data_IF_875840999377
#
_entry.id   IF_875840999377
#
_cell.length_a   1.000
_cell.length_b   1.000
_cell.length_c   1.000
_cell.angle_alpha   90.00
_cell.angle_beta   90.00
_cell.angle_gamma   90.00
#
_symmetry.space_group_name_H-M   'P 1'
#
loop_
_entity.id
_entity.type
_entity.pdbx_description
1 polymer ?
#
# COMPACT_ATOMS: atom_id res chain seq x y z
N UNK A 1 -0.08 -44.18 22.58
CA UNK A 1 -1.20 -44.78 21.88
C UNK A 1 -2.22 -43.81 21.96
N UNK A 2 -2.26 -43.33 20.28
CA UNK A 2 -3.24 -42.12 20.18
C UNK A 2 -4.87 -42.31 20.64
N UNK A 3 -5.58 -41.73 21.42
CA UNK A 3 -7.04 -42.11 21.95
C UNK A 3 -7.72 -41.27 21.36
N UNK A 4 -8.66 -41.69 20.31
CA UNK A 4 -9.81 -41.05 19.47
C UNK A 4 -11.50 -41.36 20.62
N UNK A 5 -11.87 -40.07 20.42
CA UNK A 5 -13.18 -39.98 21.14
C UNK A 5 -13.95 -39.57 19.97
N UNK A 6 -14.68 -39.85 19.52
CA UNK A 6 -15.85 -39.33 18.65
C UNK A 6 -17.19 -38.80 19.09
N UNK A 7 -17.85 -37.48 18.82
CA UNK A 7 -18.53 -36.70 19.30
C UNK A 7 -19.02 -36.35 17.81
N UNK A 8 -20.21 -36.38 17.16
CA UNK A 8 -20.96 -36.49 16.01
C UNK A 8 -20.04 -35.49 15.14
N UNK A 9 -18.49 -35.14 14.78
CA UNK A 9 -18.34 -34.78 13.75
C UNK A 9 -16.95 -33.75 14.21
N UNK A 10 -16.67 -33.67 16.07
CA UNK A 10 -15.52 -33.82 16.87
C UNK A 10 -14.70 -34.99 17.03
N UNK A 11 -13.82 -34.87 16.16
CA UNK A 11 -12.48 -36.25 16.83
C UNK A 11 -11.74 -35.57 17.23
N UNK A 12 -11.36 -36.51 18.58
CA UNK A 12 -10.09 -35.59 19.31
C UNK A 12 -8.55 -36.95 18.48
N UNK A 13 -7.73 -36.39 18.19
CA UNK A 13 -6.29 -37.16 18.42
C UNK A 13 -5.36 -36.46 18.84
N UNK A 14 -5.44 -37.11 20.75
CA UNK A 14 -4.86 -36.98 21.58
C UNK A 14 -3.97 -37.52 22.47
N UNK A 15 -2.82 -37.39 22.93
CA UNK A 15 -1.84 -38.21 23.89
C UNK A 15 -2.85 -38.71 25.07
N UNK A 16 -3.93 -38.21 25.66
CA UNK A 16 -4.34 -38.22 26.72
C UNK A 16 -6.10 -37.40 26.72
N UNK A 17 -6.86 -38.24 27.18
CA UNK A 17 -8.56 -37.76 27.24
C UNK A 17 -9.14 -38.20 28.23
N UNK A 18 -9.16 -37.27 29.10
CA UNK A 18 -10.57 -37.39 30.30
C UNK A 18 -11.91 -37.20 30.02
N UNK A 19 -13.02 -37.75 30.48
CA UNK A 19 -14.47 -37.09 30.47
C UNK A 19 -14.81 -36.98 31.95
N UNK A 20 -15.45 -36.00 32.37
CA UNK A 20 -15.36 -35.56 34.11
C UNK A 20 -17.12 -35.00 33.87
N UNK A 21 -17.36 -34.69 34.70
CA UNK A 21 -19.03 -34.08 34.94
C UNK A 21 -19.59 -35.23 34.49
N UNK A 22 -19.81 -36.34 34.73
CA UNK A 22 -20.95 -37.42 34.10
C UNK A 22 -21.15 -36.94 32.55
N UNK A 23 -19.40 -36.86 31.98
CA UNK A 23 -19.78 -37.06 30.35
C UNK A 23 -20.00 -35.29 29.97
N UNK A 24 -20.19 -34.18 30.75
CA UNK A 24 -20.91 -32.71 30.48
C UNK A 24 -19.30 -32.68 29.57
N UNK A 25 -17.62 -32.79 30.19
CA UNK A 25 -16.78 -32.47 30.42
C UNK A 25 -15.96 -32.95 29.22
N UNK A 26 -15.00 -32.71 28.52
CA UNK A 26 -14.34 -33.39 28.17
C UNK A 26 -12.51 -32.49 28.04
N UNK A 27 -11.63 -33.21 28.72
CA UNK A 27 -10.43 -32.56 29.10
C UNK A 27 -9.62 -33.65 28.07
N UNK A 28 -8.79 -32.84 27.03
CA UNK A 28 -7.62 -33.54 26.10
C UNK A 28 -5.95 -32.64 26.52
N UNK A 29 -5.43 -33.30 26.49
CA UNK A 29 -3.87 -33.07 26.35
C UNK A 29 -3.05 -33.79 25.10
N UNK A 30 -2.49 -32.42 24.07
CA UNK A 30 -1.28 -32.72 23.52
C UNK A 30 -1.96 -33.27 22.15
N UNK A 31 -1.76 -32.94 21.07
CA UNK A 31 -2.67 -33.43 19.79
C UNK A 31 -3.60 -32.53 18.78
N UNK A 32 -4.48 -32.62 18.28
CA UNK A 32 -5.39 -31.99 17.32
C UNK A 32 -6.92 -32.82 17.49
N UNK A 33 -7.85 -31.45 17.91
CA UNK A 33 -9.19 -31.51 17.58
C UNK A 33 -9.54 -31.37 15.90
N UNK A 34 -10.31 -32.22 15.27
CA UNK A 34 -10.66 -32.24 13.68
C UNK A 34 -12.16 -31.84 13.81
N UNK A 35 -12.62 -31.12 12.97
CA UNK A 35 -13.84 -30.97 12.41
C UNK A 35 -13.74 -30.92 10.89
N UNK A 36 -14.52 -32.55 10.93
CA UNK A 36 -15.18 -32.92 9.72
C UNK A 36 -15.83 -32.05 8.91
N UNK A 37 -17.11 -31.95 9.37
CA UNK A 37 -18.23 -30.63 8.54
C UNK A 37 -17.55 -29.40 7.87
N UNK A 38 -17.09 -28.65 8.92
CA UNK A 38 -16.19 -27.30 9.04
C UNK A 38 -14.59 -27.04 7.75
N UNK A 39 -14.25 -28.30 7.80
CA UNK A 39 -12.92 -28.74 7.00
C UNK A 39 -11.68 -28.17 7.69
N UNK A 40 -11.45 -27.53 9.50
CA UNK A 40 -10.23 -27.50 9.58
C UNK A 40 -10.20 -28.40 10.98
N UNK A 41 -9.12 -28.67 11.37
CA UNK A 41 -8.17 -28.92 12.59
C UNK A 41 -7.61 -27.83 13.60
N UNK A 42 -7.80 -28.73 14.73
CA UNK A 42 -6.57 -27.23 15.82
C UNK A 42 -5.76 -28.26 16.27
N UNK A 43 -4.92 -27.40 16.49
CA UNK A 43 -3.72 -28.45 16.87
C UNK A 43 -3.69 -27.95 18.25
N UNK A 44 -3.05 -28.21 19.10
CA UNK A 44 -2.71 -27.56 20.67
C UNK A 44 -2.35 -28.38 22.10
N UNK A 45 -2.16 -27.80 23.29
CA UNK A 45 -1.78 -28.34 24.22
C UNK A 45 -2.36 -28.76 25.07
N UNK A 46 -3.64 -28.34 25.35
CA UNK A 46 -4.80 -28.30 26.32
C UNK A 46 -5.85 -27.98 25.52
N UNK A 47 -6.95 -29.10 25.62
CA UNK A 47 -8.70 -28.75 25.11
C UNK A 47 -9.26 -29.01 26.50
N UNK A 48 -10.44 -27.98 26.38
CA UNK A 48 -11.32 -28.20 27.41
C UNK A 48 -12.58 -27.92 26.61
N UNK A 49 -13.60 -28.89 26.26
CA UNK A 49 -14.54 -28.94 25.25
C UNK A 49 -15.68 -29.29 26.71
N UNK A 50 -16.73 -28.07 26.29
CA UNK A 50 -18.14 -28.08 27.40
C UNK A 50 -19.11 -29.11 25.57
N UNK A 51 -19.29 -30.08 26.63
CA UNK A 51 -20.27 -30.99 25.97
C UNK A 51 -21.78 -30.35 25.42
N UNK A 52 -21.90 -29.62 26.60
CA UNK A 52 -23.63 -29.22 26.78
C UNK A 52 -23.64 -27.91 25.44
N UNK A 53 -22.84 -26.92 26.45
CA UNK A 53 -22.40 -25.67 24.88
C UNK A 53 -21.69 -25.71 23.80
N UNK A 54 -21.71 -26.92 23.36
CA UNK A 54 -20.75 -26.97 22.10
C UNK A 54 -19.63 -26.25 22.02
N UNK A 55 -19.00 -26.17 23.25
CA UNK A 55 -17.54 -24.74 23.26
C UNK A 55 -16.30 -25.28 23.10
N UNK A 56 -15.43 -25.34 22.54
CA UNK A 56 -14.21 -25.51 22.77
C UNK A 56 -13.01 -24.94 23.02
N UNK A 57 -12.16 -25.16 24.01
CA UNK A 57 -11.65 -24.14 24.07
C UNK A 57 -9.98 -24.70 24.38
N UNK A 58 -8.77 -24.01 23.61
CA UNK A 58 -8.11 -24.71 23.13
C UNK A 58 -6.91 -23.82 23.29
N UNK A 59 -5.82 -24.10 24.22
CA UNK A 59 -4.13 -23.34 24.90
C UNK A 59 -3.05 -23.86 23.72
N UNK A 60 -2.67 -22.82 22.90
CA UNK A 60 -1.39 -22.77 22.69
C UNK A 60 -1.85 -23.41 20.84
N UNK A 61 -2.63 -22.81 20.81
CA UNK A 61 -3.40 -23.28 19.54
C UNK A 61 -3.03 -22.74 18.37
N UNK A 62 -2.98 -24.09 16.98
CA UNK A 62 -2.69 -23.84 16.03
C UNK A 62 -3.85 -24.33 14.97
N UNK A 63 -4.33 -23.48 14.27
CA UNK A 63 -5.97 -23.95 13.77
C UNK A 63 -5.50 -23.90 12.14
N UNK A 64 -5.60 -24.77 11.66
CA UNK A 64 -5.49 -25.02 9.63
C UNK A 64 -6.92 -24.97 9.15
N UNK A 65 -7.92 -23.93 8.41
CA UNK A 65 -8.46 -23.64 8.02
C UNK A 65 -8.05 -24.55 6.30
N UNK A 66 -8.51 -25.89 5.96
CA UNK A 66 -7.56 -27.07 5.00
C UNK A 66 -8.00 -26.06 3.44
N UNK A 67 -9.53 -25.85 3.78
CA UNK A 67 -9.60 -25.44 2.17
C UNK A 67 -9.41 -24.20 1.58
N UNK A 68 -9.27 -23.38 2.45
CA UNK A 68 -8.77 -22.04 2.58
C UNK A 68 -7.31 -21.75 2.24
N UNK A 69 -6.64 -22.85 2.67
CA UNK A 69 -4.97 -22.92 2.65
C UNK A 69 -4.69 -21.64 3.79
N UNK A 70 -5.14 -21.63 5.04
CA UNK A 70 -5.04 -20.30 5.83
C UNK A 70 -4.36 -21.27 7.36
N UNK A 71 -3.72 -20.56 8.07
CA UNK A 71 -3.23 -21.44 9.31
C UNK A 71 -3.03 -19.96 10.63
N UNK A 72 -3.44 -20.27 11.29
CA UNK A 72 -4.47 -19.23 12.53
C UNK A 72 -2.84 -19.91 13.66
N UNK A 73 -2.54 -19.12 14.40
CA UNK A 73 -2.16 -19.63 15.70
C UNK A 73 -1.81 -18.61 16.49
N UNK A 74 -2.36 -19.03 17.96
CA UNK A 74 -2.30 -18.18 19.32
C UNK A 74 -2.64 -18.33 20.63
N UNK A 75 -2.71 -17.73 21.73
CA UNK A 75 -1.97 -18.37 22.82
C UNK A 75 -3.64 -19.36 23.27
N UNK A 76 -4.61 -18.73 22.70
CA UNK A 76 -5.40 -19.27 23.22
C UNK A 76 -6.80 -19.13 21.62
N UNK A 77 -7.80 -20.49 21.51
CA UNK A 77 -8.86 -20.47 21.13
C UNK A 77 -10.05 -21.09 21.36
N UNK A 78 -11.17 -20.58 21.65
CA UNK A 78 -12.38 -20.98 21.79
C UNK A 78 -13.23 -20.54 19.94
N UNK A 79 -14.02 -22.16 20.56
CA UNK A 79 -14.50 -22.04 19.08
C UNK A 79 -15.71 -22.43 19.73
N UNK A 80 -17.42 -21.39 19.25
CA UNK A 80 -18.50 -22.11 19.64
C UNK A 80 -18.96 -22.35 17.92
N UNK A 81 -19.45 -24.29 18.47
CA UNK A 81 -19.64 -24.69 17.27
C UNK A 81 -21.40 -24.08 16.96
N UNK A 82 -22.31 -23.97 18.16
CA UNK A 82 -23.76 -23.23 17.78
C UNK A 82 -23.95 -22.59 16.83
N UNK A 83 -22.89 -21.41 17.41
CA UNK A 83 -22.62 -19.85 16.78
C UNK A 83 -21.53 -19.57 14.89
N UNK A 84 -20.86 -20.88 15.33
CA UNK A 84 -19.85 -21.70 14.10
C UNK A 84 -19.14 -20.49 13.97
N UNK A 85 -18.37 -19.54 15.41
CA UNK A 85 -17.30 -19.02 15.11
C UNK A 85 -16.51 -19.03 16.11
N UNK A 86 -15.08 -19.32 16.08
CA UNK A 86 -13.66 -19.60 15.97
C UNK A 86 -12.94 -17.99 16.46
N UNK A 87 -12.93 -17.60 17.73
CA UNK A 87 -12.10 -16.49 18.35
C UNK A 87 -10.56 -17.01 18.98
N UNK A 88 -9.80 -16.38 18.19
CA UNK A 88 -8.05 -16.56 18.38
C UNK A 88 -7.85 -15.30 19.32
N UNK A 89 -6.87 -15.22 20.39
CA UNK A 89 -6.80 -14.24 21.14
C UNK A 89 -5.29 -14.90 21.74
N UNK A 90 -4.64 -13.44 22.21
CA UNK A 90 -3.14 -13.48 22.81
C UNK A 90 -2.14 -13.52 21.68
N UNK A 91 -1.96 -12.14 21.12
CA UNK A 91 -0.52 -12.70 19.57
C UNK A 91 -0.94 -13.42 18.72
N UNK A 92 -2.47 -13.55 18.13
CA UNK A 92 -2.64 -13.76 17.08
C UNK A 92 -2.03 -13.81 15.75
N UNK A 93 -1.32 -14.72 14.92
CA UNK A 93 -0.84 -14.96 14.16
C UNK A 93 -1.54 -15.59 13.38
N UNK A 94 -1.69 -15.05 11.76
CA UNK A 94 -2.81 -15.49 11.03
C UNK A 94 -1.73 -15.70 9.51
N UNK A 95 -1.29 -16.91 8.79
CA UNK A 95 -0.67 -16.81 7.64
C UNK A 95 -1.34 -17.91 6.51
N UNK A 96 -1.44 -16.76 5.66
CA UNK A 96 -1.69 -17.35 4.05
C UNK A 96 -0.91 -18.03 3.21
N UNK A 97 -1.55 -19.64 3.30
CA UNK A 97 0.04 -20.30 2.65
C UNK A 97 0.31 -20.18 0.87
N UNK A 98 -1.28 -19.48 0.40
CA UNK A 98 -0.45 -19.63 -0.99
C UNK A 98 0.07 -18.49 -1.50
N UNK A 99 -0.11 -17.48 -0.91
CA UNK A 99 0.49 -15.90 -1.06
C UNK A 99 1.68 -16.14 0.03
N UNK A 100 1.98 -16.59 1.13
CA UNK A 100 2.95 -15.94 2.55
C UNK A 100 2.40 -14.53 2.58
N UNK A 101 1.20 -14.40 2.88
CA UNK A 101 0.74 -13.21 3.59
C UNK A 101 0.73 -12.95 4.81
N UNK A 102 0.73 -12.24 5.60
CA UNK A 102 0.46 -12.63 7.14
C UNK A 102 -0.22 -11.42 7.88
N UNK A 103 -0.97 -11.48 8.68
CA UNK A 103 -2.07 -10.59 9.42
C UNK A 103 -1.50 -11.26 11.04
N UNK A 104 -1.20 -10.26 11.61
CA UNK A 104 -0.85 -10.04 13.06
C UNK A 104 -1.75 -8.85 14.11
N UNK A 105 -2.29 -9.38 14.80
CA UNK A 105 -3.34 -9.11 15.87
C UNK A 105 -3.37 -9.18 17.18
N UNK A 106 -4.14 -8.67 17.96
CA UNK A 106 -4.15 -9.43 19.38
C UNK A 106 -5.55 -10.71 19.30
N UNK A 107 -6.38 -10.04 18.83
CA UNK A 107 -7.87 -10.52 18.57
C UNK A 107 -8.33 -11.03 17.17
N UNK A 108 -9.00 -11.69 16.77
CA UNK A 108 -8.82 -12.72 15.41
C UNK A 108 -10.49 -13.33 15.47
N UNK A 109 -11.45 -13.15 14.60
CA UNK A 109 -12.44 -13.94 15.02
C UNK A 109 -12.87 -14.69 13.51
N UNK A 110 -12.98 -15.88 13.17
CA UNK A 110 -13.47 -16.72 12.19
C UNK A 110 -14.93 -16.94 12.21
N UNK A 111 -15.57 -16.91 11.01
CA UNK A 111 -16.76 -17.73 11.18
C UNK A 111 -16.82 -18.56 10.14
N UNK A 112 -17.01 -20.10 10.65
CA UNK A 112 -16.66 -21.06 9.57
C UNK A 112 -17.90 -21.10 8.38
N UNK A 113 -19.10 -20.81 8.59
CA UNK A 113 -20.13 -20.43 7.98
C UNK A 113 -19.94 -19.36 6.35
N UNK A 114 -20.01 -18.29 6.90
CA UNK A 114 -19.76 -16.92 6.25
C UNK A 114 -18.37 -16.93 5.59
N UNK A 115 -17.21 -17.61 6.31
CA UNK A 115 -16.05 -18.12 5.26
C UNK A 115 -15.43 -15.95 6.10
N UNK A 116 -15.74 -15.58 6.94
CA UNK A 116 -15.42 -14.12 7.02
C UNK A 116 -14.59 -14.21 8.33
N UNK A 117 -13.37 -13.65 7.70
CA UNK A 117 -12.78 -13.20 9.43
C UNK A 117 -12.73 -11.69 9.67
N UNK A 118 -12.47 -11.57 10.69
CA UNK A 118 -12.84 -9.21 11.61
C UNK A 118 -11.67 -9.78 12.51
N UNK A 119 -11.11 -8.74 12.70
CA UNK A 119 -10.89 -8.41 14.05
C UNK A 119 -11.12 -6.58 14.45
N UNK A 120 -11.51 -6.15 15.34
CA UNK A 120 -11.93 -4.75 15.94
C UNK A 120 -10.67 -4.06 17.19
N UNK A 121 -9.78 -4.99 16.63
CA UNK A 121 -7.90 -4.45 17.80
C UNK A 121 -6.90 -4.02 16.00
N UNK A 122 -6.08 -3.28 16.63
CA UNK A 122 -4.79 -3.12 15.59
C UNK A 122 -4.59 -4.20 14.92
N UNK A 123 -4.20 -3.92 13.77
CA UNK A 123 -3.55 -4.80 13.24
C UNK A 123 -2.86 -5.07 12.14
N UNK A 124 -1.19 -5.37 11.60
CA UNK A 124 -0.80 -5.29 10.71
C UNK A 124 -0.78 -6.73 9.74
N UNK A 125 -1.22 -6.36 8.82
CA UNK A 125 -0.93 -7.18 7.13
C UNK A 125 0.75 -6.60 6.84
N UNK A 126 1.22 -7.87 6.32
CA UNK A 126 2.47 -8.17 5.63
C UNK A 126 2.25 -9.04 4.12
N UNK A 127 2.13 -8.12 3.68
CA UNK A 127 2.53 -9.46 2.09
C UNK A 127 4.11 -9.86 1.66
N UNK A 128 4.08 -10.38 0.57
CA UNK A 128 5.66 -11.01 0.27
C UNK A 128 6.28 -10.26 -0.04
N UNK A 129 5.84 -9.31 -0.41
CA UNK A 129 7.48 -8.07 -1.27
C UNK A 129 7.69 -7.02 -0.10
N UNK A 130 7.61 -7.14 1.08
CA UNK A 130 7.47 -6.78 2.12
C UNK A 130 6.52 -4.97 2.66
N UNK A 131 5.74 -5.15 1.74
CA UNK A 131 4.87 -4.00 2.15
C UNK A 131 4.09 -4.54 3.52
N UNK A 132 3.50 -3.41 4.63
CA UNK A 132 3.50 -3.07 5.74
C UNK A 132 1.68 -2.35 5.51
N UNK A 133 1.02 -2.78 5.82
CA UNK A 133 -0.47 -2.51 6.47
C UNK A 133 -0.56 -2.12 7.54
N UNK A 134 -1.17 -1.06 8.30
CA UNK A 134 -1.49 -0.98 9.61
C UNK A 134 -3.14 -0.33 9.33
N UNK A 135 -3.73 -1.10 10.30
CA UNK A 135 -5.06 -0.70 10.65
C UNK A 135 -5.99 -0.99 11.58
N UNK A 136 -6.72 -0.12 12.30
CA UNK A 136 -7.74 0.12 13.60
C UNK A 136 -8.74 -1.59 13.86
N UNK A 137 -8.83 -1.77 12.71
CA UNK A 137 -9.80 -2.97 12.51
C UNK A 137 -10.24 -3.27 11.09
N UNK A 138 -10.62 -4.67 10.60
CA UNK A 138 -10.59 -5.16 9.19
C UNK A 138 -11.84 -6.20 9.24
N UNK A 139 -12.02 -6.69 8.17
CA UNK A 139 -13.05 -7.62 7.81
C UNK A 139 -13.17 -8.10 6.28
N UNK A 140 -12.30 -9.20 6.45
CA UNK A 140 -11.78 -10.06 5.53
C UNK A 140 -13.11 -11.25 5.06
N UNK A 141 -13.34 -10.95 3.78
CA UNK A 141 -14.26 -12.15 3.18
C UNK A 141 -13.20 -12.78 2.19
N UNK A 142 -13.25 -14.52 2.47
CA UNK A 142 -12.36 -14.99 2.20
C UNK A 142 -12.70 -15.47 0.90
N UNK A 143 -13.91 -15.82 0.24
CA UNK A 143 -15.33 -16.06 -0.49
C UNK A 143 -15.04 -15.07 -1.94
N UNK A 144 -14.97 -13.39 -1.31
CA UNK A 144 -14.27 -12.34 -2.42
C UNK A 144 -13.03 -12.31 -2.39
N UNK A 145 -12.31 -12.48 -1.39
CA UNK A 145 -10.75 -12.11 -1.30
C UNK A 145 -10.77 -10.84 -1.11
N UNK A 146 -11.87 -9.99 -0.24
CA UNK A 146 -11.71 -8.87 -0.36
C UNK A 146 -11.79 -8.58 1.22
N UNK A 147 -10.58 -7.76 1.64
CA UNK A 147 -10.32 -6.69 2.77
C UNK A 147 -11.18 -5.10 2.61
N UNK A 148 -12.48 -5.15 3.98
CA UNK A 148 -13.00 -3.40 3.82
C UNK A 148 -12.23 -3.51 4.97
N UNK A 149 -11.21 -2.10 5.24
CA UNK A 149 -10.52 -1.61 6.37
C UNK A 149 -10.97 -0.41 6.72
N UNK A 150 -10.66 0.13 7.94
CA UNK A 150 -10.69 1.05 8.50
C UNK A 150 -9.67 2.13 9.23
N UNK A 151 -9.22 3.20 8.63
CA UNK A 151 -8.04 3.95 9.32
C UNK A 151 -6.70 2.76 9.01
N UNK A 152 -6.58 3.04 7.38
CA UNK A 152 -5.50 2.60 7.00
C UNK A 152 -4.33 3.20 6.71
N UNK A 153 -3.22 2.49 6.86
CA UNK A 153 -1.77 3.19 7.07
C UNK A 153 -0.96 1.82 5.87
N UNK A 154 -0.65 2.10 4.99
CA UNK A 154 0.39 1.18 3.83
C UNK A 154 1.47 2.02 4.15
N UNK A 155 2.65 0.87 4.01
CA UNK A 155 4.34 1.57 3.51
C UNK A 155 4.17 0.66 2.93
N UNK A 156 4.74 1.40 1.89
CA UNK A 156 5.41 0.10 0.47
C UNK A 156 6.80 0.14 0.63
N UNK A 157 6.76 -1.06 -0.49
CA UNK A 157 8.78 -1.24 0.06
C UNK A 157 9.93 -0.61 -0.88
N UNK A 158 9.05 0.85 -0.71
CA UNK A 158 9.76 2.11 -1.42
C UNK A 158 9.68 3.00 -0.27
N UNK A 159 9.03 2.71 0.55
CA UNK A 159 8.93 3.43 1.93
C UNK A 159 8.02 4.91 1.52
N UNK A 160 6.81 4.83 0.59
CA UNK A 160 6.26 5.48 0.72
C UNK A 160 4.79 5.39 1.29
N UNK A 161 4.69 6.12 1.94
CA UNK A 161 3.05 6.44 2.94
C UNK A 161 2.08 6.86 2.78
N UNK A 162 0.87 5.87 2.30
CA UNK A 162 -0.64 6.06 1.88
C UNK A 162 -1.26 6.06 3.41
N UNK A 163 -1.87 7.03 3.48
CA UNK A 163 -3.21 6.74 4.78
C UNK A 163 -4.29 6.97 4.29
N UNK A 164 -5.32 6.36 4.37
CA UNK A 164 -6.70 6.34 3.95
C UNK A 164 -7.88 5.99 5.28
N UNK A 165 -9.05 6.80 5.11
CA UNK A 165 -9.69 6.48 6.22
C UNK A 165 -10.82 5.01 5.68
N UNK A 166 -11.02 5.12 4.45
CA UNK A 166 -11.56 4.10 4.54
C UNK A 166 -10.98 3.16 3.08
N UNK A 167 -10.91 1.82 3.18
CA UNK A 167 -10.38 1.04 2.29
C UNK A 167 -11.17 0.11 1.95
N UNK A 168 -10.91 -0.97 0.50
CA UNK A 168 -11.29 -2.16 0.19
C UNK A 168 -10.11 -3.58 -0.54
N UNK A 169 -9.10 -3.73 -0.10
CA UNK A 169 -8.07 -4.09 -0.43
C UNK A 169 -8.57 -5.81 -1.39
N UNK A 170 -8.59 -5.93 -2.08
CA UNK A 170 -8.63 -7.33 -3.26
C UNK A 170 -7.08 -7.91 -3.03
N UNK A 171 -7.24 -9.12 -1.97
CA UNK A 171 -5.92 -9.88 -1.72
C UNK A 171 -5.32 -10.92 -2.90
N UNK A 172 -6.23 -11.10 -4.25
CA UNK A 172 -6.39 -11.74 -5.40
C UNK A 172 -5.15 -10.45 -6.14
N UNK A 173 -5.93 -9.69 -6.40
CA UNK A 173 -5.44 -8.90 -7.45
C UNK A 173 -4.65 -8.10 -7.12
N UNK A 174 -4.40 -7.29 -5.93
CA UNK A 174 -3.55 -6.47 -5.08
C UNK A 174 -4.18 -5.47 -5.21
N UNK A 175 -5.36 -4.83 -5.96
CA UNK A 175 -6.21 -3.78 -5.98
C UNK A 175 -6.60 -3.17 -4.91
N UNK A 176 -5.95 -1.97 -4.52
CA UNK A 176 -6.51 -1.28 -3.24
C UNK A 176 -7.17 -0.01 -3.72
N UNK A 177 -8.88 0.05 -3.21
CA UNK A 177 -9.85 1.07 -3.20
C UNK A 177 -9.85 2.04 -2.43
N UNK A 178 -10.04 3.39 -2.08
CA UNK A 178 -9.76 3.75 -1.10
C UNK A 178 -10.36 5.36 -0.74
N UNK A 179 -10.84 6.36 0.14
CA UNK A 179 -11.63 7.46 -0.32
C UNK A 179 -10.66 8.16 1.25
N UNK A 180 -10.67 9.72 1.11
CA UNK A 180 -10.03 10.43 2.32
C UNK A 180 -8.39 10.12 2.22
N UNK A 181 -7.80 9.93 1.48
CA UNK A 181 -6.31 9.58 0.59
C UNK A 181 -5.71 11.24 1.13
N UNK A 182 -4.14 10.34 2.06
CA UNK A 182 -3.57 11.25 2.06
C UNK A 182 -1.99 10.46 1.54
N UNK A 183 -1.22 10.65 0.75
CA UNK A 183 -0.03 9.93 0.36
C UNK A 183 0.82 10.79 0.80
N UNK A 184 2.38 10.22 1.49
CA UNK A 184 3.66 11.17 1.69
C UNK A 184 4.88 10.10 0.68
N UNK A 185 5.08 10.55 0.05
CA UNK A 185 6.29 10.13 -0.90
C UNK A 185 7.75 10.63 -0.21
N UNK A 186 7.78 11.00 0.27
CA UNK A 186 9.43 12.14 1.03
C UNK A 186 10.31 11.13 1.35
N UNK A 187 10.22 9.74 1.82
CA UNK A 187 10.77 8.85 2.53
C UNK A 187 11.82 8.25 1.08
N UNK A 188 10.87 8.13 0.03
CA UNK A 188 11.59 7.31 -1.14
C UNK A 188 12.80 8.31 -1.71
N UNK A 189 12.89 9.78 -1.86
CA UNK A 189 14.00 10.55 -2.86
C UNK A 189 14.76 11.00 -1.81
N UNK A 190 14.47 11.65 -0.47
CA UNK A 190 15.58 12.36 0.67
C UNK A 190 14.91 12.36 1.33
N UNK A 191 15.54 12.99 2.83
CA UNK A 191 14.95 13.73 3.50
C UNK A 191 14.45 15.50 3.67
N UNK A 192 14.69 15.75 2.70
CA UNK A 192 14.33 17.37 2.70
C UNK A 192 13.37 17.60 1.62
N UNK A 193 12.74 16.17 0.91
CA UNK A 193 11.91 16.70 -0.44
C UNK A 193 10.40 15.77 0.79
N UNK A 194 9.81 16.87 0.49
CA UNK A 194 8.08 16.99 1.37
C UNK A 194 7.22 16.59 0.24
N UNK A 195 7.33 15.75 -0.93
CA UNK A 195 6.39 15.51 -1.80
C UNK A 195 5.14 14.91 -1.10
N UNK A 196 4.59 15.43 -1.06
CA UNK A 196 2.61 14.98 -0.47
C UNK A 196 1.33 15.21 -1.66
N UNK A 197 0.33 14.30 -1.77
CA UNK A 197 -0.79 14.52 -2.11
C UNK A 197 -1.91 13.99 -1.51
N UNK A 198 -3.26 14.83 -1.27
CA UNK A 198 -4.03 14.64 -0.72
C UNK A 198 -5.28 14.38 -1.81
N UNK A 199 -6.02 13.04 -1.75
CA UNK A 199 -6.96 13.00 -2.78
C UNK A 199 -8.28 12.69 -2.09
N UNK A 200 -9.68 13.05 -2.93
CA UNK A 200 -10.84 12.27 -2.26
C UNK A 200 -10.77 10.83 -2.68
N UNK A 201 -10.00 10.37 -3.61
CA UNK A 201 -10.43 8.51 -3.98
C UNK A 201 -8.54 8.52 -4.38
N UNK A 202 -8.73 7.05 -4.33
CA UNK A 202 -7.73 6.31 -4.63
C UNK A 202 -7.68 5.31 -5.36
N UNK A 203 -6.97 4.47 -6.33
CA UNK A 203 -7.59 3.03 -6.89
C UNK A 203 -6.12 2.73 -7.31
N UNK A 204 -4.93 1.92 -6.50
CA UNK A 204 -3.58 1.49 -6.93
C UNK A 204 -3.84 0.50 -6.63
N UNK A 205 -3.15 -0.33 -8.10
CA UNK A 205 -2.86 -2.09 -9.26
C UNK A 205 -1.58 -1.24 -9.20
N UNK A 206 -1.07 -3.02 -8.71
CA UNK A 206 0.66 -2.88 -9.39
C UNK A 206 1.18 -1.52 -9.19
N UNK A 207 2.14 -1.41 -10.09
CA UNK A 207 2.48 0.11 -10.65
C UNK A 207 2.23 0.91 -11.10
N UNK A 208 0.57 0.95 -10.65
CA UNK A 208 -0.31 2.39 -11.09
C UNK A 208 -1.09 2.75 -10.31
N UNK A 209 -0.99 4.22 -9.85
CA UNK A 209 -1.82 4.76 -8.69
C UNK A 209 -2.91 5.68 -9.94
N UNK A 210 -4.12 5.81 -9.47
CA UNK A 210 -4.98 6.75 -10.13
C UNK A 210 -5.35 7.53 -8.77
N UNK A 211 -5.48 8.69 -8.30
CA UNK A 211 -6.12 9.63 -7.57
C UNK A 211 -6.86 10.55 -7.95
N UNK A 212 -7.87 10.52 -7.54
CA UNK A 212 -9.35 11.44 -8.05
C UNK A 212 -9.18 12.98 -6.90
N UNK A 213 -9.62 14.23 -7.41
CA UNK A 213 -9.85 15.49 -7.52
C UNK A 213 -8.49 14.90 -6.05
N UNK A 214 -7.60 15.19 -6.64
CA UNK A 214 -6.36 15.47 -6.23
C UNK A 214 -5.36 16.60 -6.20
N UNK A 215 -4.87 17.40 -5.22
CA UNK A 215 -3.67 18.22 -4.38
C UNK A 215 -2.77 17.73 -4.44
N UNK A 216 -1.37 18.04 -5.18
CA UNK A 216 -0.17 17.63 -5.19
C UNK A 216 1.04 18.93 -4.47
N UNK A 217 1.81 18.78 -3.65
CA UNK A 217 2.87 20.04 -3.50
C UNK A 217 3.79 19.21 -2.97
N UNK A 218 5.31 19.97 -2.95
CA UNK A 218 6.64 19.40 -2.75
C UNK A 218 6.81 20.30 -1.49
N UNK A 219 5.92 21.29 -1.14
CA UNK A 219 6.34 22.23 -0.11
C UNK A 219 6.57 21.71 1.18
N UNK A 220 7.61 22.19 2.25
CA UNK A 220 7.58 21.49 3.77
C UNK A 220 6.64 21.49 4.38
N UNK A 221 5.77 20.51 5.26
CA UNK A 221 5.18 20.71 6.55
C UNK A 221 5.24 21.95 6.64
N UNK A 222 4.39 23.00 7.19
CA UNK A 222 4.00 24.08 7.59
C UNK A 222 2.32 24.21 8.43
N UNK A 223 2.06 25.23 9.21
CA UNK A 223 1.29 25.03 9.86
C UNK A 223 0.13 26.18 8.76
N UNK A 224 0.78 26.92 8.02
CA UNK A 224 0.07 27.90 7.04
C UNK A 224 -0.47 26.81 5.59
N UNK A 225 -0.79 27.25 4.97
CA UNK A 225 -1.31 26.57 3.16
C UNK A 225 0.42 26.70 2.45
N UNK A 226 0.34 25.76 1.43
CA UNK A 226 1.52 25.78 0.59
C UNK A 226 1.50 26.74 0.25
N UNK A 227 2.88 27.46 -0.24
CA UNK A 227 3.03 28.83 -1.22
C UNK A 227 2.41 28.22 -2.51
N UNK A 228 2.87 26.68 -3.08
CA UNK A 228 2.06 26.31 -4.46
C UNK A 228 1.27 25.00 -4.35
N UNK A 229 0.92 24.59 -5.42
CA UNK A 229 0.59 23.24 -5.27
C UNK A 229 -0.60 22.88 -6.85
N UNK A 230 -0.38 22.04 -7.16
CA UNK A 230 -1.35 21.21 -8.28
C UNK A 230 -2.49 20.89 -7.85
N UNK A 231 -3.46 21.12 -8.27
CA UNK A 231 -4.83 20.52 -8.36
C UNK A 231 -5.40 19.86 -9.42
N UNK A 232 -6.02 18.87 -9.29
CA UNK A 232 -6.20 18.14 -10.41
C UNK A 232 -7.20 17.23 -9.96
N UNK A 233 -8.54 16.86 -11.28
CA UNK A 233 -8.78 16.45 -11.27
C UNK A 233 -8.54 14.90 -11.28
N UNK A 234 -7.57 13.87 -11.99
CA UNK A 234 -6.87 13.11 -11.77
C UNK A 234 -5.57 13.51 -11.45
N UNK A 235 -4.77 12.67 -10.96
CA UNK A 235 -3.32 12.42 -10.73
C UNK A 235 -3.01 10.93 -11.09
N UNK A 236 -2.58 11.10 -12.36
CA UNK A 236 -1.75 9.01 -12.34
C UNK A 236 -0.58 9.14 -11.67
N UNK A 237 -0.03 8.13 -11.18
CA UNK A 237 1.38 8.06 -11.07
C UNK A 237 1.71 6.50 -11.34
N UNK A 238 2.68 6.27 -12.23
CA UNK A 238 3.12 5.48 -13.07
C UNK A 238 4.50 5.10 -12.35
N UNK A 239 4.35 4.30 -11.53
CA UNK A 239 5.74 3.28 -10.70
C UNK A 239 6.94 3.06 -11.70
N UNK A 240 6.16 2.32 -13.00
CA UNK A 240 7.01 1.79 -13.99
C UNK A 240 7.83 2.77 -14.82
N UNK A 241 7.20 3.50 -15.39
CA UNK A 241 7.71 4.93 -16.22
C UNK A 241 8.46 5.66 -15.45
N UNK A 242 7.58 5.75 -14.30
CA UNK A 242 8.54 7.19 -13.15
C UNK A 242 8.03 8.42 -13.55
N UNK A 243 6.80 8.18 -13.64
CA UNK A 243 6.12 9.84 -14.23
C UNK A 243 4.67 9.83 -13.68
N UNK A 244 4.41 11.00 -13.35
CA UNK A 244 3.26 11.30 -12.64
C UNK A 244 2.29 12.74 -13.63
N UNK A 245 1.22 11.60 -14.15
CA UNK A 245 0.37 12.67 -15.35
C UNK A 245 -0.75 13.28 -14.27
N UNK A 246 -0.89 14.77 -15.19
CA UNK A 246 -2.25 15.37 -14.16
C UNK A 246 -3.21 15.48 -15.66
N UNK A 247 -4.53 15.66 -15.40
CA UNK A 247 -5.36 15.46 -16.03
C UNK A 247 -6.44 16.67 -15.16
N UNK A 248 -6.67 17.98 -16.28
CA UNK A 248 -7.28 18.82 -15.49
C UNK A 248 -6.83 19.71 -14.48
N UNK A 249 -5.81 20.00 -14.58
CA UNK A 249 -4.84 20.70 -13.42
C UNK A 249 -4.58 21.99 -13.43
N UNK A 250 -5.02 22.56 -12.33
CA UNK A 250 -4.55 24.09 -11.87
C UNK A 250 -3.09 24.27 -11.07
N UNK A 251 -2.51 25.00 -11.56
CA UNK A 251 -1.78 25.45 -10.83
C UNK A 251 -1.81 26.92 -9.62
N UNK A 252 -1.99 26.58 -8.13
CA UNK A 252 -2.24 27.46 -7.29
C UNK A 252 -1.24 28.39 -6.59
N UNK A 253 -1.05 29.39 -6.58
CA UNK A 253 -0.35 30.29 -5.35
C UNK A 253 -0.97 30.46 -4.65
N UNK A 254 -1.28 30.12 -3.27
CA UNK A 254 -1.41 30.39 -1.85
C UNK A 254 -3.14 30.27 -2.01
N UNK A 255 -3.57 29.10 -2.70
CA UNK A 255 -4.94 28.82 -3.15
C UNK A 255 -5.58 29.52 -4.42
N UNK A 256 -5.06 30.60 -4.98
CA UNK A 256 -5.54 31.23 -6.38
C UNK A 256 -5.06 30.42 -7.49
N UNK A 257 -5.45 29.93 -8.24
CA UNK A 257 -5.38 29.18 -9.54
C UNK A 257 -5.13 30.21 -10.30
N UNK A 258 -3.54 30.29 -10.97
CA UNK A 258 -3.03 31.15 -11.78
C UNK A 258 -2.68 30.86 -13.16
N UNK A 259 -2.42 29.26 -13.26
CA UNK A 259 -2.67 29.02 -14.58
C UNK A 259 -3.36 27.52 -14.61
N UNK A 260 -3.92 27.19 -16.03
CA UNK A 260 -4.43 25.71 -16.30
C UNK A 260 -4.08 24.89 -16.73
N UNK A 261 -3.49 23.76 -16.50
CA UNK A 261 -3.12 22.54 -17.95
C UNK A 261 -4.23 21.56 -17.88
N UNK A 262 -4.78 21.32 -19.07
CA UNK A 262 -5.89 20.08 -19.76
C UNK A 262 -5.24 19.02 -19.23
N UNK A 263 -3.68 18.70 -19.59
CA UNK A 263 -2.79 17.60 -19.32
C UNK A 263 -1.25 18.16 -18.93
N UNK A 264 -0.62 17.24 -17.88
CA UNK A 264 0.43 17.61 -17.92
C UNK A 264 1.23 16.98 -17.68
N UNK A 265 2.48 16.56 -17.33
CA UNK A 265 2.86 15.48 -16.52
C UNK A 265 4.55 16.28 -16.15
N UNK A 266 5.14 14.98 -14.97
CA UNK A 266 6.36 15.76 -14.32
C UNK A 266 6.94 14.26 -14.29
N UNK A 267 8.01 14.00 -14.40
CA UNK A 267 8.67 12.90 -13.72
C UNK A 267 8.70 12.74 -12.06
N UNK A 268 8.49 11.53 -11.83
CA UNK A 268 8.46 10.78 -10.14
C UNK A 268 9.61 11.48 -9.19
N UNK A 269 9.14 11.55 -8.08
CA UNK A 269 10.17 12.54 -7.33
C UNK A 269 11.80 11.96 -6.90
N UNK A 270 11.55 10.37 -7.19
CA UNK A 270 12.70 9.80 -7.07
C UNK A 270 13.74 9.94 -8.82
N UNK A 271 13.30 10.45 -9.69
CA UNK A 271 13.90 10.36 -10.59
C UNK A 271 15.19 12.11 -10.75
N UNK A 272 16.03 11.42 -10.67
CA UNK A 272 16.83 12.70 -10.64
C UNK A 272 17.73 13.68 -11.37
N UNK A 273 17.23 12.60 -12.79
CA UNK A 273 17.43 13.39 -14.01
C UNK A 273 16.46 13.33 -15.26
N UNK A 274 15.75 14.15 -15.58
CA UNK A 274 14.67 13.44 -17.15
C UNK A 274 14.75 14.70 -17.95
N UNK A 275 14.91 14.13 -19.74
CA UNK A 275 14.98 14.92 -20.57
C UNK A 275 13.46 15.69 -20.44
N UNK A 276 13.47 16.66 -20.99
CA UNK A 276 12.30 17.69 -21.01
C UNK A 276 12.29 18.76 -21.07
N UNK A 277 11.31 19.83 -21.59
CA UNK A 277 11.59 21.23 -21.38
C UNK A 277 11.71 21.51 -20.38
N UNK A 278 12.39 23.07 -20.52
CA UNK A 278 12.67 23.32 -19.12
C UNK A 278 11.71 25.18 -19.22
N UNK A 279 11.43 25.52 -18.16
CA UNK A 279 11.55 27.17 -17.71
C UNK A 279 11.24 27.74 -18.98
N UNK A 280 10.39 28.36 -19.85
CA UNK A 280 10.62 29.36 -20.61
C UNK A 280 11.10 30.76 -20.03
N UNK A 281 11.77 31.42 -20.42
CA UNK A 281 12.86 32.73 -20.24
C UNK A 281 11.75 33.48 -21.37
N UNK A 282 11.73 34.98 -20.53
CA UNK A 282 11.57 36.02 -21.80
C UNK A 282 12.19 36.89 -21.38
N UNK A 283 13.56 37.77 -22.27
CA UNK A 283 14.37 38.74 -22.44
C UNK A 283 13.99 40.06 -22.89
N UNK A 284 14.14 41.02 -22.61
CA UNK A 284 14.03 42.59 -23.53
C UNK A 284 15.92 42.45 -24.08
N UNK A 285 16.17 43.05 -24.90
CA UNK A 285 16.67 43.53 -25.47
C UNK A 285 16.82 44.60 -26.32
N UNK A 286 17.22 46.26 -26.49
CA UNK A 286 17.05 47.32 -26.86
C UNK A 286 17.41 46.96 -28.79
N UNK A 287 18.38 46.36 -28.73
CA UNK A 287 19.19 46.11 -30.07
C UNK A 287 18.62 44.76 -31.10
N UNK A 288 18.08 43.76 -30.10
CA UNK A 288 17.65 42.59 -30.92
C UNK A 288 16.01 42.62 -30.35
N UNK A 289 15.40 43.26 -29.99
CA UNK A 289 14.36 43.28 -29.62
C UNK A 289 13.53 42.02 -28.07
N UNK A 290 12.23 42.21 -27.86
CA UNK A 290 11.92 41.22 -27.35
C UNK A 290 12.14 39.86 -28.12
N UNK A 291 12.83 38.32 -26.58
CA UNK A 291 12.60 37.48 -27.19
C UNK A 291 12.01 36.35 -26.06
N UNK A 292 12.00 35.26 -26.58
CA UNK A 292 11.21 34.17 -26.24
C UNK A 292 12.32 32.94 -25.73
N UNK A 293 12.90 32.37 -25.03
CA UNK A 293 13.76 31.02 -24.82
C UNK A 293 13.11 29.57 -24.42
N UNK A 294 12.95 28.89 -25.34
CA UNK A 294 12.28 27.84 -24.61
C UNK A 294 13.05 26.17 -24.82
N UNK A 295 13.81 26.12 -23.43
CA UNK A 295 15.39 25.42 -23.04
C UNK A 295 14.43 23.95 -23.49
N UNK A 296 15.22 22.62 -24.16
CA UNK A 296 15.00 21.37 -24.08
C UNK A 296 16.23 20.62 -23.36
N UNK A 297 16.27 20.03 -22.18
CA UNK A 297 17.14 19.07 -21.72
C UNK A 297 16.87 17.76 -21.94
N UNK A 298 18.08 17.19 -22.55
CA UNK A 298 18.15 15.62 -22.84
C UNK A 298 19.08 15.61 -22.04
N UNK A 299 18.92 13.92 -21.22
CA UNK A 299 19.92 13.27 -20.92
C UNK A 299 20.07 11.89 -22.13
N UNK A 300 21.61 12.08 -21.77
CA UNK A 300 22.07 11.28 -23.07
C UNK A 300 22.61 10.08 -21.99
N UNK A 301 22.74 9.79 -20.94
CA UNK A 301 23.31 8.75 -20.16
C UNK A 301 23.40 9.69 -18.41
N UNK A 302 23.56 8.37 -17.45
CA UNK A 302 24.06 9.03 -16.47
C UNK A 302 25.09 10.09 -15.89
N UNK A 303 25.87 10.19 -17.11
CA UNK A 303 27.23 10.79 -16.75
C UNK A 303 27.13 12.21 -18.30
N UNK A 304 26.09 12.04 -19.10
CA UNK A 304 26.19 13.30 -20.01
C UNK A 304 24.41 13.40 -20.19
N UNK A 305 24.77 14.86 -20.42
CA UNK A 305 23.39 15.55 -21.08
C UNK A 305 23.77 16.60 -22.26
N UNK A 306 22.25 17.20 -22.53
CA UNK A 306 22.36 18.08 -23.24
C UNK A 306 21.50 19.01 -22.87
N UNK A 307 21.46 20.37 -23.35
CA UNK A 307 20.86 21.36 -23.35
C UNK A 307 20.74 22.39 -24.64
N UNK A 308 19.45 22.13 -25.10
CA UNK A 308 19.18 23.21 -26.63
C UNK A 308 18.20 24.48 -26.21
N UNK A 309 18.79 25.36 -26.23
CA UNK A 309 18.34 26.43 -25.59
C UNK A 309 17.70 27.49 -27.09
N UNK A 310 16.93 27.11 -27.60
CA UNK A 310 16.50 28.08 -29.29
C UNK A 310 15.91 29.58 -28.52
N UNK A 311 16.33 30.55 -28.86
CA UNK A 311 15.77 31.75 -28.24
C UNK A 311 15.08 32.83 -29.84
N UNK A 312 14.07 32.78 -29.54
CA UNK A 312 13.24 33.56 -30.87
C UNK A 312 12.94 34.71 -30.46
N UNK A 313 13.29 35.66 -31.29
CA UNK A 313 13.47 37.24 -31.45
C UNK A 313 12.47 37.95 -31.81
N UNK A 314 11.85 38.88 -31.59
CA UNK A 314 10.38 39.67 -31.99
C UNK A 314 10.46 39.88 -33.32
N UNK A 315 11.98 40.20 -33.79
CA UNK A 315 12.68 40.79 -35.19
C UNK A 315 12.92 39.52 -35.88
N UNK A 316 12.57 38.52 -35.75
CA UNK A 316 12.60 37.05 -36.75
C UNK A 316 13.58 36.66 -36.74
N UNK A 317 14.87 37.04 -35.65
CA UNK A 317 15.85 36.01 -35.68
C UNK A 317 15.85 34.99 -34.83
N UNK A 318 16.83 34.26 -34.84
CA UNK A 318 16.94 32.92 -33.79
C UNK A 318 18.78 32.75 -33.69
N UNK A 319 18.36 32.80 -32.50
CA UNK A 319 19.81 32.16 -31.98
C UNK A 319 19.40 30.54 -31.29
N UNK A 320 19.80 30.01 -31.96
CA UNK A 320 20.29 28.69 -31.57
C UNK A 320 21.26 28.17 -30.50
N UNK A 321 21.24 28.20 -29.47
CA UNK A 321 22.57 27.58 -28.67
C UNK A 321 22.38 26.03 -27.76
N UNK A 322 23.22 25.74 -27.64
CA UNK A 322 23.37 24.21 -27.32
C UNK A 322 24.47 24.59 -25.93
N UNK A 323 24.38 23.32 -25.17
CA UNK A 323 25.53 23.03 -23.90
C UNK A 323 25.31 21.63 -23.93
N UNK A 324 26.36 21.03 -24.15
CA UNK A 324 26.71 19.69 -24.08
C UNK A 324 27.67 19.52 -22.73
N UNK A 325 27.34 18.57 -22.03
CA UNK A 325 27.74 18.44 -20.65
C UNK A 325 27.97 16.54 -20.39
N UNK A 326 29.68 16.61 -19.76
CA UNK A 326 29.60 15.05 -19.70
C UNK A 326 31.03 15.07 -18.76
N UNK A 327 30.56 14.35 -17.54
CA UNK A 327 31.06 14.05 -16.07
C UNK A 327 31.79 12.83 -16.75
N UNK A 328 33.15 12.83 -16.06
CA UNK A 328 33.67 11.25 -16.19
C UNK A 328 34.73 11.01 -14.57
N UNK A 329 35.01 10.51 -14.66
CA UNK A 329 35.47 10.14 -12.90
C UNK A 329 36.74 10.95 -12.96
N UNK A 330 37.75 11.41 -13.77
CA UNK A 330 38.57 12.43 -13.24
C UNK A 330 38.54 13.72 -14.15
N UNK A 331 37.39 13.86 -14.79
CA UNK A 331 37.37 15.18 -15.73
C UNK A 331 36.27 15.47 -15.94
N UNK A 332 35.40 16.79 -16.05
CA UNK A 332 34.62 17.28 -16.55
C UNK A 332 34.56 18.11 -17.69
N UNK A 333 33.86 17.72 -18.88
CA UNK A 333 33.52 18.24 -19.85
C UNK A 333 32.29 19.38 -19.87
N UNK A 334 32.48 20.40 -20.37
CA UNK A 334 31.50 21.68 -20.78
C UNK A 334 31.51 22.45 -21.93
N UNK A 335 30.44 22.05 -22.93
CA UNK A 335 30.90 22.74 -24.32
C UNK A 335 29.81 23.80 -24.85
N UNK A 336 29.58 24.95 -24.85
CA UNK A 336 28.81 25.56 -25.30
C UNK A 336 29.21 25.59 -27.28
N UNK A 337 27.59 25.59 -27.77
CA UNK A 337 27.69 26.08 -29.19
C UNK A 337 26.34 26.91 -29.33
N UNK A 338 26.97 28.31 -30.21
CA UNK A 338 25.71 29.02 -30.46
C UNK A 338 25.93 29.46 -32.28
N UNK A 339 24.38 30.04 -32.23
CA UNK A 339 24.69 29.78 -34.36
C UNK A 339 23.42 31.20 -33.92
N UNK A 340 23.01 31.93 -34.74
CA UNK A 340 22.52 33.19 -34.72
C UNK A 340 22.13 33.26 -36.31
#
# INVERSE_FOLDING_TARGET
>A
MSHSVLSDDLIFNTETINIINNGKNTIAKNGKANFTKENFEITGDKFEYDNEKKVLRVYNAISLLINENVKIQSKEMLYDRLTSKLVASGKVRLDNLNDGSKIITEELIYNTKTKKIFSNTNSKFVDNFNNSLYTENFNYNLNTSIVKINSLKLIDSKKNEYSLKKGFLNTKTKKLVGKDVFVDLSNAVSQESNFRIRSLGIEKKANKTIMKKAVFTPCKKREDCPPWQLSAETITHDEKKKVMYYKNAWLKIYDKPVLYFPSFFHPDPSVKRQSGFLIPSFTSSKNLGNSINIPYFKVISDSRDLTFKPKIFTNNKLLSQAEYRQIGKNYNHEMDFSIL
#
